data_IF_428659011528
#
_entry.id   IF_428659011528
#
_cell.length_a   1.000
_cell.length_b   1.000
_cell.length_c   1.000
_cell.angle_alpha   90.00
_cell.angle_beta   90.00
_cell.angle_gamma   90.00
#
_symmetry.space_group_name_H-M   'P 1'
#
loop_
_entity.id
_entity.type
_entity.pdbx_description
1 polymer ?
#
# COMPACT_ATOMS: atom_id res chain seq x y z
N UNK A 1 9.87 12.49 23.29
CA UNK A 1 10.62 11.52 22.79
C UNK A 1 9.51 10.41 22.03
N UNK A 2 9.62 10.74 20.53
CA UNK A 2 9.46 9.47 19.65
C UNK A 2 7.97 9.10 20.31
N UNK A 3 7.29 9.32 20.21
CA UNK A 3 5.54 8.66 20.37
C UNK A 3 5.03 9.43 18.34
N UNK A 4 4.86 7.80 18.21
CA UNK A 4 4.09 7.04 17.15
C UNK A 4 3.97 7.55 15.69
N UNK A 5 5.19 6.84 15.19
CA UNK A 5 6.04 6.38 13.21
C UNK A 5 5.62 5.17 13.04
N UNK A 6 4.91 4.47 13.69
CA UNK A 6 4.38 3.28 13.68
C UNK A 6 3.22 3.10 12.29
N UNK A 7 2.59 3.94 11.74
CA UNK A 7 1.37 4.14 10.82
C UNK A 7 1.75 4.46 9.52
N UNK A 8 1.95 4.17 8.56
CA UNK A 8 1.76 4.37 7.25
C UNK A 8 0.22 5.04 7.34
N UNK A 9 0.76 6.35 6.59
CA UNK A 9 -0.94 7.26 6.60
C UNK A 9 -1.75 6.31 5.61
N UNK A 10 -3.12 6.76 6.02
CA UNK A 10 -4.01 5.93 4.16
C UNK A 10 -3.34 6.73 2.80
N UNK A 11 -3.32 7.80 2.66
CA UNK A 11 -2.57 8.35 1.68
C UNK A 11 -1.53 7.66 0.82
N UNK A 12 -0.50 7.51 1.84
CA UNK A 12 0.54 6.81 1.47
C UNK A 12 0.59 5.24 1.55
N UNK A 13 -0.53 4.51 1.66
CA UNK A 13 -0.54 2.69 1.65
C UNK A 13 -1.35 3.08 -0.07
N UNK A 14 -2.47 3.84 -0.28
CA UNK A 14 -2.63 4.46 -1.57
C UNK A 14 -1.65 4.58 -2.50
N UNK A 15 -1.44 5.64 -2.24
CA UNK A 15 -0.18 5.73 -3.48
C UNK A 15 0.43 4.57 -3.32
N UNK A 16 0.96 3.58 -2.70
CA UNK A 16 1.45 2.38 -2.72
C UNK A 16 1.51 1.45 -3.67
N UNK A 17 0.16 1.42 -3.38
CA UNK A 17 -0.57 0.37 -4.38
C UNK A 17 -1.05 0.60 -5.95
N UNK A 18 -1.05 2.35 -5.92
CA UNK A 18 -1.23 2.79 -7.27
C UNK A 18 0.02 2.70 -7.81
N UNK A 19 1.12 3.40 -7.14
CA UNK A 19 2.57 3.37 -7.64
C UNK A 19 2.51 1.93 -7.95
N UNK A 20 2.90 0.99 -7.32
CA UNK A 20 2.92 -0.94 -7.91
C UNK A 20 2.19 -1.38 -9.07
N UNK A 21 0.43 -0.84 -9.23
CA UNK A 21 -0.02 -1.43 -10.00
C UNK A 21 -0.06 -0.65 -11.26
N UNK A 22 0.42 0.22 -11.39
CA UNK A 22 0.51 1.41 -12.32
C UNK A 22 1.85 0.85 -12.76
N UNK A 23 3.16 1.12 -12.22
CA UNK A 23 4.57 1.29 -12.58
C UNK A 23 5.35 -0.22 -12.86
N UNK A 24 3.90 -1.64 -12.57
CA UNK A 24 4.78 -2.81 -12.52
C UNK A 24 6.69 -2.79 -11.89
N UNK A 25 6.60 -1.92 -11.17
CA UNK A 25 7.97 -2.36 -10.08
C UNK A 25 8.30 -3.12 -9.19
N UNK A 26 9.41 -3.45 -9.03
CA UNK A 26 9.59 -4.50 -7.74
C UNK A 26 9.46 -3.66 -6.64
N UNK A 27 9.16 -4.40 -5.43
CA UNK A 27 8.70 -4.02 -4.41
C UNK A 27 10.20 -3.62 -3.93
N UNK A 28 11.48 -4.16 -4.45
CA UNK A 28 12.69 -3.07 -3.76
C UNK A 28 12.79 -2.10 -4.09
N UNK A 29 12.56 -1.40 -5.19
CA UNK A 29 12.15 -0.29 -6.14
C UNK A 29 11.74 0.63 -5.85
N UNK A 30 10.66 0.26 -4.63
CA UNK A 30 9.23 0.80 -4.05
C UNK A 30 9.55 1.12 -2.48
N UNK A 31 10.36 0.30 -2.09
CA UNK A 31 10.44 0.19 -1.15
C UNK A 31 11.90 1.29 -0.32
N UNK A 32 12.80 1.62 -1.98
CA UNK A 32 13.90 2.80 -1.54
C UNK A 32 13.36 3.59 -2.20
N UNK A 33 12.09 3.87 -3.33
CA UNK A 33 11.30 5.37 -3.01
C UNK A 33 10.49 5.60 -1.99
N UNK A 34 9.98 5.10 -1.50
CA UNK A 34 8.84 5.24 0.36
C UNK A 34 9.73 5.29 1.23
N UNK A 35 11.41 5.22 1.10
CA UNK A 35 11.87 5.35 2.54
C UNK A 35 11.02 3.93 3.48
N UNK A 36 10.90 2.46 3.00
CA UNK A 36 10.07 1.92 3.59
C UNK A 36 10.50 0.52 3.38
N UNK A 37 10.18 -0.66 4.73
CA UNK A 37 10.77 -1.70 4.05
C UNK A 37 10.12 -2.45 3.27
N UNK A 38 10.44 -3.49 2.47
CA UNK A 38 10.05 -4.22 1.48
C UNK A 38 9.13 -5.27 2.44
N UNK A 39 8.84 -5.52 3.42
CA UNK A 39 7.82 -6.39 4.64
C UNK A 39 6.39 -5.38 4.99
N UNK A 40 6.98 -3.85 5.17
CA UNK A 40 5.94 -2.79 4.42
C UNK A 40 5.42 -2.43 3.46
N UNK A 41 5.58 -2.86 2.76
CA UNK A 41 5.07 -2.32 1.45
C UNK A 41 4.38 -3.41 0.80
N UNK A 42 5.18 -4.91 0.80
CA UNK A 42 4.29 -5.99 0.76
C UNK A 42 2.88 -5.61 1.55
N UNK A 43 3.07 -5.65 3.05
CA UNK A 43 1.54 -5.58 3.89
C UNK A 43 0.83 -4.71 3.59
N UNK A 44 1.46 -3.29 2.63
CA UNK A 44 0.01 -2.53 2.74
C UNK A 44 -0.78 -2.81 0.66
N UNK A 45 0.45 -3.25 0.44
CA UNK A 45 -0.52 -3.54 -1.07
C UNK A 45 -1.31 -4.99 -1.06
N UNK A 46 -0.88 -5.96 0.21
CA UNK A 46 -1.94 -6.87 0.16
C UNK A 46 -3.19 -6.20 0.84
N UNK A 47 -3.12 -5.72 1.91
CA UNK A 47 -4.16 -4.90 2.60
C UNK A 47 -5.27 -4.46 1.83
N UNK A 48 -4.77 -3.09 1.14
CA UNK A 48 -4.86 -2.76 -0.25
C UNK A 48 -6.03 -3.39 -1.51
N UNK A 49 -5.09 -4.78 -1.76
CA UNK A 49 -5.30 -5.66 -2.83
C UNK A 49 -7.22 -6.43 -2.29
N UNK A 50 -6.52 -6.42 -1.16
CA UNK A 50 -7.96 -7.27 -0.30
C UNK A 50 -9.24 -6.53 -0.20
N UNK A 51 -8.78 -5.05 -0.13
CA UNK A 51 -10.01 -4.28 0.19
C UNK A 51 -10.83 -4.23 -1.18
N UNK A 52 -10.14 -3.75 -2.36
CA UNK A 52 -10.58 -3.55 -3.58
C UNK A 52 -11.08 -5.11 -4.13
N UNK A 53 -10.53 -6.12 -3.45
CA UNK A 53 -11.20 -7.10 -4.24
C UNK A 53 -12.23 -7.68 -3.40
N UNK A 54 -12.62 -7.13 -2.51
CA UNK A 54 -13.75 -7.49 -1.37
C UNK A 54 -14.96 -7.38 -1.81
N UNK A 55 -16.07 -8.00 -2.00
CA UNK A 55 -17.24 -7.06 -2.52
C UNK A 55 -17.77 -6.78 -0.90
N UNK A 56 -19.32 -5.88 -1.03
CA UNK A 56 -19.88 -4.90 -2.31
C UNK A 56 -18.88 -3.69 -2.35
N UNK A 57 -18.02 -4.01 -2.99
CA UNK A 57 -17.78 -2.17 -3.02
C UNK A 57 -18.19 -1.48 -4.26
N UNK A 58 -18.30 -2.74 -5.30
CA UNK A 58 -20.04 -2.09 -5.89
C UNK A 58 -21.17 -2.51 -5.18
N UNK A 59 -22.29 -1.45 -5.34
CA UNK A 59 -23.38 -1.89 -4.95
C UNK A 59 -24.00 -2.90 -5.93
N UNK A 60 -24.77 -4.08 -5.62
CA UNK A 60 -25.42 -4.92 -6.36
C UNK A 60 -26.80 -3.89 -7.17
N UNK A 61 -26.51 -3.53 -8.30
CA UNK A 61 -27.14 -2.61 -9.23
C UNK A 61 -28.89 -3.21 -9.08
#
# INVERSE_FOLDING_TARGET
GHENSQFVSLEEQLAIFLYMSITGLTIRHVGEHFQHSNETISQYFQKLLFIFSSSPFYPEY
#
